data_IF_604940149146
#
_entry.id   IF_604940149146
#
_cell.length_a   1.000
_cell.length_b   1.000
_cell.length_c   1.000
_cell.angle_alpha   90.00
_cell.angle_beta   90.00
_cell.angle_gamma   90.00
#
_symmetry.space_group_name_H-M   'P 1'
#
loop_
_entity.id
_entity.type
_entity.pdbx_description
1 polymer ?
#
# COMPACT_ATOMS: atom_id res chain seq x y z
N UNK A 1 5.81 -17.72 9.36
CA UNK A 1 4.93 -17.81 8.65
C UNK A 1 5.13 -16.78 7.31
N UNK A 2 5.37 -17.04 5.96
CA UNK A 2 5.69 -16.36 5.13
C UNK A 2 4.17 -15.87 4.77
N UNK A 3 4.21 -14.14 4.56
CA UNK A 3 2.95 -13.92 4.51
C UNK A 3 2.54 -14.03 2.77
N UNK A 4 1.34 -14.97 2.96
CA UNK A 4 0.27 -15.51 1.51
C UNK A 4 -0.01 -14.04 0.86
N UNK A 5 -0.19 -12.80 0.95
CA UNK A 5 -0.18 -11.26 0.28
C UNK A 5 0.86 -10.78 0.32
N UNK A 6 1.94 -11.23 -0.49
CA UNK A 6 2.97 -10.73 -1.00
C UNK A 6 2.27 -9.56 -2.79
N UNK A 7 2.19 -8.45 -2.37
CA UNK A 7 2.43 -7.60 -3.82
C UNK A 7 3.21 -8.25 -4.73
N UNK A 8 2.72 -8.49 -5.89
CA UNK A 8 2.77 -9.25 -7.17
C UNK A 8 3.95 -7.90 -7.99
N UNK A 9 4.45 -7.87 -9.40
CA UNK A 9 4.61 -6.92 -9.77
C UNK A 9 3.94 -6.53 -10.72
N UNK A 10 3.12 -7.30 -11.33
CA UNK A 10 2.08 -7.19 -11.41
C UNK A 10 0.90 -6.19 -11.13
N UNK A 11 0.62 -6.09 -9.66
CA UNK A 11 -0.03 -5.28 -8.99
C UNK A 11 0.49 -3.63 -8.81
N UNK A 12 2.03 -4.25 -9.13
CA UNK A 12 2.34 -3.09 -8.18
C UNK A 12 2.68 -2.04 -9.94
N UNK A 13 2.70 -2.76 -10.95
CA UNK A 13 3.42 -1.87 -12.43
C UNK A 13 1.54 -1.24 -12.68
N UNK A 14 0.50 -1.81 -12.46
CA UNK A 14 -0.91 -2.00 -12.31
C UNK A 14 -0.65 -0.17 -11.62
N UNK A 15 -0.88 -0.39 -10.12
CA UNK A 15 -0.81 0.93 -9.11
C UNK A 15 -0.24 1.85 -9.40
N UNK A 16 1.15 1.90 -10.36
CA UNK A 16 2.31 2.65 -10.73
C UNK A 16 1.15 3.57 -11.86
N UNK A 17 0.40 2.45 -13.25
CA UNK A 17 -0.05 3.09 -14.33
C UNK A 17 -1.47 4.30 -13.63
N UNK A 18 -2.42 3.93 -12.39
CA UNK A 18 -3.41 4.34 -11.81
C UNK A 18 -2.94 5.64 -11.42
N UNK A 19 -1.55 5.54 -11.13
CA UNK A 19 -1.11 6.84 -10.25
C UNK A 19 -0.45 8.05 -10.88
N UNK A 20 -0.16 7.47 -12.21
CA UNK A 20 0.41 8.23 -13.49
C UNK A 20 2.18 8.34 -12.96
N UNK A 21 2.32 7.05 -12.14
CA UNK A 21 4.55 7.03 -11.81
C UNK A 21 4.69 6.90 -13.12
N UNK A 22 5.26 7.29 -13.94
CA UNK A 22 7.12 7.03 -14.58
C UNK A 22 8.15 7.24 -14.28
N UNK A 23 9.06 6.42 -15.22
CA UNK A 23 10.67 7.08 -14.09
C UNK A 23 11.22 5.64 -15.08
N UNK A 24 12.57 5.96 -14.99
CA UNK A 24 13.89 5.21 -15.23
C UNK A 24 13.42 3.71 -14.58
N UNK A 25 13.12 2.69 -15.74
CA UNK A 25 13.10 1.00 -15.34
C UNK A 25 13.79 0.92 -13.37
N UNK A 26 15.54 1.37 -13.48
CA UNK A 26 15.98 0.94 -11.98
C UNK A 26 15.59 1.25 -11.35
N UNK A 27 15.15 2.66 -11.06
CA UNK A 27 14.52 3.13 -10.24
C UNK A 27 12.93 2.37 -9.68
N UNK A 28 12.19 2.21 -10.50
CA UNK A 28 11.08 1.43 -10.31
C UNK A 28 10.97 0.16 -10.08
N UNK A 29 12.15 -0.53 -10.14
CA UNK A 29 12.72 -1.99 -9.42
C UNK A 29 12.96 -1.83 -7.66
N UNK A 30 13.91 -0.78 -8.04
CA UNK A 30 14.21 -0.11 -6.29
C UNK A 30 12.53 -0.24 -5.28
N UNK A 31 11.76 0.87 -6.25
CA UNK A 31 10.78 1.53 -5.50
C UNK A 31 9.60 0.14 -5.07
N UNK A 32 9.15 -1.10 -6.47
CA UNK A 32 9.00 -2.02 -6.29
C UNK A 32 9.42 -2.86 -4.84
N UNK A 33 10.97 -3.20 -4.87
CA UNK A 33 11.50 -3.71 -3.40
C UNK A 33 10.83 -2.79 -2.01
N UNK A 34 10.79 -1.82 -2.07
CA UNK A 34 10.52 -0.90 -0.97
C UNK A 34 8.79 -0.76 -0.40
N UNK A 35 8.31 -1.14 -1.31
CA UNK A 35 6.81 -0.89 -1.18
C UNK A 35 6.40 -2.69 -0.86
N UNK A 36 7.14 -3.57 -1.50
CA UNK A 36 6.90 -5.01 -1.68
C UNK A 36 7.37 -4.66 0.66
N UNK A 37 8.27 -4.32 0.84
CA UNK A 37 8.35 -4.29 2.28
C UNK A 37 7.73 -3.73 2.66
N UNK A 38 6.50 -2.48 2.70
CA UNK A 38 5.72 -1.68 3.32
C UNK A 38 4.38 -2.96 3.86
N UNK A 39 3.95 -3.59 2.06
CA UNK A 39 2.99 -4.29 2.58
C UNK A 39 3.36 -5.55 3.25
N UNK A 40 4.65 -6.51 3.55
CA UNK A 40 4.85 -7.35 4.71
C UNK A 40 5.04 -6.67 5.98
N UNK A 41 5.45 -5.38 6.20
CA UNK A 41 4.53 -4.67 7.39
C UNK A 41 3.28 -4.32 7.42
N UNK A 42 2.44 -4.35 6.32
CA UNK A 42 0.60 -3.77 6.68
C UNK A 42 0.12 -5.08 7.50
N UNK A 43 0.86 -6.25 7.42
CA UNK A 43 0.36 -7.67 7.40
C UNK A 43 0.16 -7.64 9.15
N UNK A 44 1.15 -6.93 9.64
CA UNK A 44 1.07 -6.81 11.50
C UNK A 44 -0.22 -5.62 11.44
N UNK A 45 -0.42 -4.66 10.90
CA UNK A 45 -1.62 -3.57 11.11
C UNK A 45 -2.63 -4.80 11.25
N UNK A 46 -2.79 -5.14 9.69
CA UNK A 46 -4.13 -6.52 9.43
C UNK A 46 -4.44 -7.18 10.99
N UNK A 47 -3.31 -7.76 11.62
CA UNK A 47 -3.07 -8.73 12.96
C UNK A 47 -4.24 -8.03 13.88
N UNK A 48 -4.55 -6.54 14.03
CA UNK A 48 -4.90 -5.71 15.22
C UNK A 48 -6.17 -6.12 14.71
N UNK A 49 -6.75 -5.96 16.26
CA UNK A 49 -8.15 -6.59 16.43
C UNK A 49 -8.60 -4.55 16.17
N UNK A 50 -9.87 -4.66 15.90
CA UNK A 50 -10.73 -3.18 15.28
C UNK A 50 -11.78 -2.92 15.86
N UNK A 51 -12.45 -4.71 16.37
CA UNK A 51 -13.94 -5.24 16.13
C UNK A 51 -14.56 -3.74 17.14
N UNK A 52 -14.31 -3.69 18.66
CA UNK A 52 -14.71 -2.61 19.34
C UNK A 52 -14.52 -1.02 18.91
N UNK A 53 -13.69 -0.83 17.68
CA UNK A 53 -12.94 0.75 17.91
C UNK A 53 -14.06 1.17 16.54
N UNK A 54 -14.39 2.02 16.77
CA UNK A 54 -14.76 2.82 15.61
C UNK A 54 -13.54 4.00 14.95
N UNK A 55 -13.30 4.29 13.97
CA UNK A 55 -12.40 5.39 13.04
C UNK A 55 -12.70 6.57 13.30
N UNK A 56 -11.53 7.32 13.79
CA UNK A 56 -12.07 8.76 14.62
C UNK A 56 -12.14 9.50 12.90
N UNK A 57 -13.64 9.53 12.89
CA UNK A 57 -14.71 10.13 11.48
C UNK A 57 -14.11 11.78 11.32
N UNK A 58 -12.99 12.15 11.00
CA UNK A 58 -12.32 13.59 10.37
C UNK A 58 -13.50 14.41 9.29
N UNK A 59 -14.56 14.62 9.92
CA UNK A 59 -15.36 14.89 8.45
C UNK A 59 -14.74 16.59 7.82
N UNK A 60 -14.04 16.01 6.71
CA UNK A 60 -13.61 17.40 6.27
C UNK A 60 -14.91 18.15 5.22
N UNK A 61 -15.26 18.79 5.84
CA UNK A 61 -16.53 19.17 4.66
C UNK A 61 -15.70 19.33 3.39
N UNK A 62 -16.41 19.78 1.96
CA UNK A 62 -16.30 20.37 0.90
C UNK A 62 -15.57 21.94 1.06
N UNK A 63 -14.50 22.19 0.94
CA UNK A 63 -14.41 23.67 0.48
C UNK A 63 -15.07 23.76 -0.44
N UNK A 64 -15.79 25.09 -0.45
CA UNK A 64 -16.47 25.76 -1.61
C UNK A 64 -15.84 26.11 -2.78
#
# INVERSE_FOLDING_TARGET
MASQNQLSREEFDRLREKLGMDGEPAYLDELFTQVRGVFMMADSIRAIDVSGAEPDMAFIPPTD
#
